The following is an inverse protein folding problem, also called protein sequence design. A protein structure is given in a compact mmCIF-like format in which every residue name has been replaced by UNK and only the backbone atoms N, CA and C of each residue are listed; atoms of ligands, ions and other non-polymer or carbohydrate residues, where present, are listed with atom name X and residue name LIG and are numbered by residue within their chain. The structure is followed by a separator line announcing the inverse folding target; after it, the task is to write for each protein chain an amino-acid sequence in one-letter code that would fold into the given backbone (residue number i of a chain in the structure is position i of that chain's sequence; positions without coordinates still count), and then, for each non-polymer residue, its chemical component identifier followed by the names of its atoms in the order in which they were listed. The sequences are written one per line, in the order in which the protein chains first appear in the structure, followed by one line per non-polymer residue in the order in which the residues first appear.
data_IF_268022681612
#
_entry.id   IF_268022681612
#
_cell.length_a   1.000
_cell.length_b   1.000
_cell.length_c   1.000
_cell.angle_alpha   90.00
_cell.angle_beta   90.00
_cell.angle_gamma   90.00
#
_symmetry.space_group_name_H-M   'P 1'
#
loop_
_entity.id
_entity.type
_entity.pdbx_description
1 polymer ?
#
# COMPACT_ATOMS: atom_id res chain seq x y z
N UNK A 1 19.04 -22.62 9.55
CA UNK A 1 19.01 -21.34 10.22
C UNK A 1 19.39 -20.19 9.20
N UNK A 2 18.44 -19.54 8.93
CA UNK A 2 18.98 -18.44 7.86
C UNK A 2 19.85 -17.33 8.70
N UNK A 3 20.71 -17.01 8.26
CA UNK A 3 21.88 -15.83 9.20
C UNK A 3 21.22 -14.72 8.61
N UNK A 4 19.74 -13.98 9.07
CA UNK A 4 19.50 -12.58 8.37
C UNK A 4 21.14 -11.62 9.04
N UNK A 5 21.20 -10.15 8.55
CA UNK A 5 22.25 -9.22 8.69
C UNK A 5 21.30 -8.44 9.72
N UNK A 6 20.10 -8.51 9.39
CA UNK A 6 19.08 -7.62 10.67
C UNK A 6 17.91 -7.83 10.23
N UNK A 7 17.04 -7.12 10.78
CA UNK A 7 16.16 -6.92 10.65
C UNK A 7 15.56 -5.20 10.17
N UNK A 8 14.15 -5.28 9.07
CA UNK A 8 13.62 -4.31 9.40
C UNK A 8 13.42 -3.32 10.10
N UNK A 9 13.78 -1.97 9.64
CA UNK A 9 13.55 -1.02 11.04
C UNK A 9 12.13 -0.01 10.95
N UNK A 10 12.58 0.03 9.91
CA UNK A 10 11.21 1.36 9.54
C UNK A 10 11.54 1.63 7.43
N UNK A 11 10.26 2.53 7.19
CA UNK A 11 10.38 3.08 6.33
C UNK A 11 10.72 4.22 6.29
N UNK A 12 11.38 4.89 5.32
CA UNK A 12 11.06 6.60 5.32
C UNK A 12 10.57 6.85 3.67
N UNK A 13 9.93 7.89 4.13
CA UNK A 13 9.04 8.19 2.62
C UNK A 13 8.41 9.69 2.39
N UNK A 14 9.05 10.39 1.30
CA UNK A 14 9.37 11.86 0.86
C UNK A 14 8.06 12.50 0.36
N UNK A 15 8.18 13.20 1.46
CA UNK A 15 7.35 14.27 1.50
C UNK A 15 7.22 15.91 1.13
N UNK A 16 6.71 16.61 0.91
CA UNK A 16 6.90 17.85 0.47
C UNK A 16 5.58 18.98 1.56
N UNK A 17 5.37 18.06 2.22
CA UNK A 17 3.82 18.83 3.74
C UNK A 17 4.10 17.39 4.61
N UNK A 18 4.58 17.92 6.12
CA UNK A 18 4.38 17.54 7.25
C UNK A 18 2.81 17.03 7.44
N UNK A 19 1.99 17.76 8.05
CA UNK A 19 0.73 17.71 8.15
C UNK A 19 0.05 17.10 6.92
N UNK A 20 -0.02 17.07 5.79
CA UNK A 20 -0.72 16.35 5.26
C UNK A 20 0.01 14.67 5.06
N UNK A 21 1.44 14.72 4.90
CA UNK A 21 1.87 13.25 5.25
C UNK A 21 1.44 12.53 6.47
N UNK A 22 1.65 13.41 6.80
CA UNK A 22 1.17 12.62 8.76
C UNK A 22 -0.22 12.10 8.82
N UNK A 23 -1.43 13.09 8.55
CA UNK A 23 -2.72 12.72 8.25
C UNK A 23 -3.01 11.52 7.39
N UNK A 24 -2.22 11.56 6.14
CA UNK A 24 -2.78 10.51 5.01
C UNK A 24 -2.15 9.28 5.89
N UNK A 25 -0.77 9.18 6.12
CA UNK A 25 -0.15 7.86 6.49
C UNK A 25 -0.78 7.39 8.20
N UNK A 26 -1.21 8.39 8.97
CA UNK A 26 -1.52 8.09 10.00
C UNK A 26 -2.66 7.12 9.63
N UNK A 27 -3.64 7.62 9.04
CA UNK A 27 -5.15 7.08 9.04
C UNK A 27 -5.05 6.06 7.76
N UNK A 28 -3.45 5.88 7.35
CA UNK A 28 -4.26 4.87 6.24
C UNK A 28 -3.31 3.23 6.72
N UNK A 29 -2.42 3.63 7.65
CA UNK A 29 -1.60 2.51 8.36
C UNK A 29 -2.41 2.40 10.07
N UNK A 30 -3.05 2.80 10.43
CA UNK A 30 -3.51 2.67 11.63
C UNK A 30 -1.91 3.37 13.06
N UNK A 31 -0.98 3.89 12.25
CA UNK A 31 0.24 4.04 13.41
C UNK A 31 -0.44 5.47 13.84
N UNK A 32 0.06 6.14 15.05
CA UNK A 32 0.18 6.96 15.78
C UNK A 32 1.55 8.12 15.18
N UNK A 33 0.95 9.96 15.13
CA UNK A 33 1.82 10.59 15.35
C UNK A 33 2.80 10.67 16.26
N UNK A 34 3.86 10.38 16.21
CA UNK A 34 4.62 10.19 17.51
C UNK A 34 5.35 12.11 17.35
N UNK A 35 5.55 11.78 19.02
CA UNK A 35 6.48 13.56 19.55
C UNK A 35 8.03 13.90 18.86
N UNK A 36 8.03 14.91 17.83
CA UNK A 36 9.22 15.17 16.97
C UNK A 36 9.97 15.85 18.41
N UNK A 37 9.83 15.85 19.51
CA UNK A 37 10.77 16.27 20.82
C UNK A 37 12.03 15.37 21.00
N UNK A 38 11.83 13.90 20.29
CA UNK A 38 12.87 13.03 20.88
C UNK A 38 13.47 12.73 19.33
N UNK A 39 13.38 12.76 18.21
CA UNK A 39 13.88 12.68 16.92
C UNK A 39 14.34 14.04 16.05
N UNK A 40 13.86 15.45 16.50
CA UNK A 40 14.37 16.31 16.60
C UNK A 40 14.97 16.77 15.43
N UNK A 41 14.57 17.17 14.15
CA UNK A 41 14.88 18.25 13.60
C UNK A 41 13.01 18.42 12.67
N UNK A 42 13.13 19.63 11.99
CA UNK A 42 12.03 19.79 11.91
C UNK A 42 11.46 19.54 10.06
N UNK A 43 12.60 18.72 9.98
CA UNK A 43 12.41 18.35 8.56
C UNK A 43 12.38 16.55 8.24
N UNK A 44 11.82 16.41 9.54
CA UNK A 44 11.49 14.88 9.63
C UNK A 44 10.21 14.76 10.78
N UNK A 45 9.29 13.82 10.10
CA UNK A 45 8.08 13.13 11.11
C UNK A 45 8.33 11.86 11.24
N UNK A 46 7.22 11.60 12.19
CA UNK A 46 7.14 10.20 12.58
C UNK A 46 5.95 9.47 13.06
N UNK A 47 5.72 8.28 11.97
CA UNK A 47 4.55 7.77 12.88
C UNK A 47 5.29 6.25 13.17
N UNK A 48 4.02 5.56 14.53
CA UNK A 48 4.51 4.10 14.75
C UNK A 48 3.38 3.91 16.22
N UNK A 49 4.33 3.60 17.12
CA UNK A 49 3.79 3.08 18.28
C UNK A 49 4.02 3.48 19.59
N UNK A 50 3.48 4.35 20.57
CA UNK A 50 3.65 4.97 21.23
C UNK A 50 4.16 3.95 22.43
N UNK A 51 3.44 2.58 22.82
CA UNK A 51 3.76 1.66 24.02
C UNK A 51 4.01 0.32 23.27
N UNK A 52 5.02 -0.45 23.21
CA UNK A 52 6.52 0.09 23.64
C UNK A 52 6.84 1.10 21.96
N UNK A 53 7.50 2.22 22.64
CA UNK A 53 7.71 3.68 21.69
C UNK A 53 8.62 2.87 20.70
N UNK A 54 8.65 3.32 19.50
CA UNK A 54 9.14 2.70 17.89
C UNK A 54 8.59 3.00 16.70
N UNK A 55 9.12 4.16 16.27
CA UNK A 55 8.57 4.62 14.72
C UNK A 55 8.97 3.61 13.62
N UNK A 56 8.03 3.06 12.78
CA UNK A 56 7.63 2.43 11.73
C UNK A 56 7.80 3.15 10.48
N UNK A 57 7.11 4.19 10.50
CA UNK A 57 7.73 5.28 9.25
C UNK A 57 7.65 6.85 9.93
N UNK A 58 9.03 7.13 8.71
CA UNK A 58 9.49 7.93 8.80
C UNK A 58 9.36 9.22 7.59
N UNK A 59 8.86 10.70 7.89
CA UNK A 59 8.30 11.54 6.90
C UNK A 59 9.40 12.68 6.63
N UNK A 60 9.67 12.24 5.40
CA UNK A 60 11.05 13.26 5.04
C UNK A 60 10.41 14.65 4.46
N UNK A 61 10.79 15.48 4.89
CA UNK A 61 10.43 16.70 4.28
C UNK A 61 11.64 17.14 3.44
N UNK A 62 11.36 17.12 2.12
CA UNK A 62 12.38 17.10 0.74
C UNK A 62 12.89 18.52 0.67
N UNK A 63 12.27 19.32 0.93
CA UNK A 63 13.40 20.94 0.53
C UNK A 63 14.08 21.40 1.75
N UNK A 64 13.47 20.82 3.00
CA UNK A 64 14.18 20.94 4.27
C UNK A 64 15.48 19.97 4.52
N UNK A 65 15.47 18.92 3.78
CA UNK A 65 16.47 17.66 4.07
C UNK A 65 17.50 18.54 3.93
N UNK A 66 18.64 18.13 4.53
CA UNK A 66 19.70 18.36 4.47
C UNK A 66 20.52 17.41 3.48
N UNK A 67 20.07 16.40 2.76
CA UNK A 67 20.45 15.82 1.65
C UNK A 67 19.71 15.95 0.94
N UNK A 68 20.11 15.80 -0.44
CA UNK A 68 19.17 16.15 -1.66
C UNK A 68 18.37 14.61 -2.11
N UNK A 69 16.69 14.76 -2.31
CA UNK A 69 15.89 13.66 -1.57
C UNK A 69 15.01 13.88 -3.11
N UNK A 70 14.79 13.46 -3.74
CA UNK A 70 14.15 13.51 -5.19
C UNK A 70 12.17 13.83 -4.90
N UNK A 71 12.31 14.99 -4.91
CA UNK A 71 10.56 15.28 -4.86
C UNK A 71 9.67 13.81 -5.58
N UNK A 72 9.04 13.15 -4.88
CA UNK A 72 8.05 11.91 -5.88
C UNK A 72 7.04 12.72 -6.77
N UNK A 73 6.13 12.11 -7.53
CA UNK A 73 5.47 12.46 -8.71
C UNK A 73 4.62 11.83 -8.89
N UNK A 74 3.28 11.95 -9.65
CA UNK A 74 2.26 10.91 -9.95
C UNK A 74 3.13 9.89 -10.88
N UNK A 75 4.15 10.23 -11.75
CA UNK A 75 4.93 10.14 -12.82
C UNK A 75 6.21 9.40 -12.17
N UNK A 76 6.92 9.91 -11.43
CA UNK A 76 7.81 9.61 -11.05
C UNK A 76 8.01 9.28 -9.59
N UNK A 77 7.56 7.66 -9.42
CA UNK A 77 7.38 7.52 -7.68
C UNK A 77 8.67 7.23 -6.86
N UNK A 78 8.19 6.84 -5.53
CA UNK A 78 9.64 6.87 -4.33
C UNK A 78 10.19 5.44 -4.93
N UNK A 79 10.22 4.88 -6.24
CA UNK A 79 10.95 3.23 -6.49
C UNK A 79 11.11 2.15 -5.20
N UNK A 80 10.26 2.45 -4.38
CA UNK A 80 9.67 1.70 -3.22
C UNK A 80 8.80 0.70 -3.21
N UNK A 81 8.20 -0.60 -3.18
CA UNK A 81 7.11 -0.95 -3.41
C UNK A 81 6.99 -1.36 -1.30
N UNK A 82 5.90 -0.68 -1.07
CA UNK A 82 5.27 -0.68 0.07
C UNK A 82 3.65 -1.32 0.31
N UNK A 83 3.45 -2.63 0.91
CA UNK A 83 2.13 -3.49 0.90
C UNK A 83 1.73 -2.81 2.50
N UNK A 84 0.39 -2.70 2.39
CA UNK A 84 -0.65 -2.27 3.24
C UNK A 84 -1.71 -3.34 3.01
N UNK A 85 -2.21 -4.06 4.11
CA UNK A 85 -3.46 -5.06 4.13
C UNK A 85 -4.54 -4.33 4.19
N UNK A 86 -5.31 -4.27 3.49
CA UNK A 86 -6.64 -3.32 3.94
C UNK A 86 -7.62 -4.12 4.99
N UNK A 87 -8.24 -3.52 6.37
CA UNK A 87 -9.22 -4.03 7.22
C UNK A 87 -10.24 -4.52 6.65
N UNK A 88 -10.79 -4.32 5.67
CA UNK A 88 -12.47 -4.37 4.69
C UNK A 88 -12.38 -4.77 3.56
N UNK A 89 -11.24 -5.18 2.63
CA UNK A 89 -10.90 -5.59 1.56
C UNK A 89 -10.43 -4.37 0.85
N UNK A 90 -9.94 -4.62 -0.42
CA UNK A 90 -9.60 -3.56 -1.30
C UNK A 90 -10.59 -2.87 -1.85
N UNK A 91 -11.46 -3.03 -2.68
CA UNK A 91 -12.89 -2.37 -2.86
C UNK A 91 -13.46 -1.28 -1.68
N UNK A 92 -13.44 -1.50 -0.48
CA UNK A 92 -13.71 -0.40 0.35
C UNK A 92 -12.69 0.30 1.11
N UNK A 93 -11.43 -0.07 0.68
CA UNK A 93 -10.44 1.09 1.02
C UNK A 93 -10.38 2.00 -0.16
N UNK A 94 -10.17 1.90 -1.39
CA UNK A 94 -10.45 2.70 -2.44
C UNK A 94 -11.27 4.20 -1.75
N UNK A 95 -12.14 3.96 -2.05
CA UNK A 95 -13.01 4.88 -2.12
C UNK A 95 -12.51 5.74 -0.54
N UNK A 96 -12.32 5.16 0.67
CA UNK A 96 -11.47 5.59 1.70
C UNK A 96 -9.99 6.71 1.31
N UNK A 97 -9.01 5.83 1.02
CA UNK A 97 -7.83 6.12 0.67
C UNK A 97 -8.34 7.87 -0.26
N UNK A 98 -9.19 7.85 -1.79
CA UNK A 98 -9.31 8.94 -2.75
C UNK A 98 -9.67 10.05 -1.46
N UNK A 99 -10.69 10.04 -0.54
CA UNK A 99 -11.60 11.10 0.51
C UNK A 99 -10.37 11.46 1.07
N UNK A 100 -9.12 10.35 1.45
CA UNK A 100 -7.72 11.14 2.11
C UNK A 100 -6.89 12.19 1.18
N UNK A 101 -6.97 11.81 -0.07
CA UNK A 101 -6.08 12.88 -1.33
C UNK A 101 -5.16 11.86 -1.86
N UNK A 102 -5.68 10.50 -1.50
CA UNK A 102 -5.05 9.54 -2.60
C UNK A 102 -5.44 9.55 -3.64
N UNK A 103 -4.65 8.45 -4.57
CA UNK A 103 -5.06 8.00 -5.95
C UNK A 103 -4.98 7.14 -6.40
N UNK A 104 -6.28 6.61 -7.27
CA UNK A 104 -6.06 4.87 -7.84
C UNK A 104 -5.11 5.26 -9.16
N UNK A 105 -3.97 4.37 -8.85
CA UNK A 105 -3.07 4.45 -10.16
C UNK A 105 -2.90 3.02 -11.04
N UNK A 106 -3.51 1.66 -10.67
CA UNK A 106 -3.98 0.36 -10.78
C UNK A 106 -5.47 0.00 -10.57
N UNK A 107 -6.14 -0.52 -11.25
CA UNK A 107 -7.23 -1.03 -10.64
C UNK A 107 -6.80 -2.44 -9.92
N UNK A 108 -7.71 -3.06 -9.22
CA UNK A 108 -7.78 -4.10 -8.08
C UNK A 108 -7.37 -5.44 -9.47
N UNK A 109 -6.73 -6.26 -9.41
CA UNK A 109 -6.60 -7.17 -9.86
C UNK A 109 -6.61 -8.43 -9.27
N UNK A 110 -6.10 -9.68 -9.46
CA UNK A 110 -6.16 -10.64 -8.55
C UNK A 110 -4.27 -11.22 -9.03
N UNK A 111 -3.32 -11.37 -8.53
CA UNK A 111 -2.09 -12.09 -8.76
C UNK A 111 -1.63 -13.38 -8.09
N UNK A 112 -1.23 -14.14 -8.41
CA UNK A 112 -0.99 -13.99 -10.08
C UNK A 112 -1.97 -14.20 -10.80
N UNK A 113 -2.08 -13.62 -11.98
CA UNK A 113 -3.21 -13.67 -12.50
C UNK A 113 -4.11 -14.95 -12.79
N UNK A 114 -4.82 -15.66 -12.62
CA UNK A 114 -5.14 -16.84 -13.03
C UNK A 114 -5.08 -17.48 -14.76
N UNK A 115 -5.45 -16.14 -15.40
CA UNK A 115 -5.02 -16.36 -16.96
C UNK A 115 -3.78 -16.02 -17.53
N UNK A 116 -2.54 -15.85 -16.26
CA UNK A 116 -1.25 -15.90 -16.96
C UNK A 116 -0.69 -17.53 -17.14
N UNK A 117 0.86 -17.25 -17.76
CA UNK A 117 1.10 -18.43 -18.68
C UNK A 117 1.86 -19.02 -17.37
N UNK A 118 1.73 -18.61 -16.17
CA UNK A 118 2.34 -19.71 -14.67
C UNK A 118 0.80 -20.40 -14.57
N UNK A 119 1.09 -21.39 -14.35
CA UNK A 119 -0.04 -22.50 -13.23
C UNK A 119 -0.32 -22.23 -12.11
N UNK A 120 0.38 -21.04 -11.69
CA UNK A 120 0.13 -20.53 -9.91
C UNK A 120 -0.95 -20.37 -9.49
N UNK A 121 -1.74 -20.45 -8.97
CA UNK A 121 -3.08 -19.96 -8.59
C UNK A 121 -2.87 -18.09 -7.98
N UNK A 122 -3.97 -17.67 -8.38
CA UNK A 122 -4.19 -16.35 -7.55
C UNK A 122 -3.73 -16.59 -5.76
N UNK A 123 -2.97 -15.61 -5.43
CA UNK A 123 -3.12 -15.82 -4.11
C UNK A 123 -3.96 -14.80 -2.83
N UNK A 124 -3.50 -13.15 -3.78
CA UNK A 124 -3.62 -11.63 -3.43
C UNK A 124 -4.98 -11.31 -4.35
N UNK A 125 -5.98 -10.08 -3.63
CA UNK A 125 -6.10 -9.42 -4.38
C UNK A 125 -5.02 -7.67 -4.16
N UNK A 126 -5.27 -7.31 -5.14
CA UNK A 126 -4.26 -6.50 -5.31
C UNK A 126 -4.11 -4.99 -6.07
N UNK A 127 -4.49 -4.16 -5.57
CA UNK A 127 -4.09 -2.88 -6.43
C UNK A 127 -3.09 -1.70 -5.76
N UNK A 128 -3.17 -0.72 -6.25
CA UNK A 128 -1.66 0.46 -6.97
C UNK A 128 -2.15 1.49 -6.28
N UNK A 129 -1.96 2.11 -5.18
CA UNK A 129 -2.73 3.57 -4.62
C UNK A 129 -1.44 4.45 -4.68
N UNK A 130 -1.79 5.64 -4.94
CA UNK A 130 -0.31 6.74 -4.59
C UNK A 130 -1.10 7.30 -3.54
N UNK A 131 -0.28 8.37 -2.16
CA UNK A 131 -0.52 9.01 -1.54
C UNK A 131 -0.62 10.84 -2.30
N UNK A 132 -0.58 11.48 -1.47
CA UNK A 132 -0.91 12.82 -2.10
C UNK A 132 0.39 13.53 -2.97
N UNK A 133 1.51 12.92 -2.52
CA UNK A 133 2.96 13.60 -3.40
C UNK A 133 3.04 12.34 -4.00
N UNK A 134 2.51 11.78 -4.71
CA UNK A 134 2.98 10.63 -5.65
C UNK A 134 3.48 8.96 -5.16
N UNK A 135 4.25 9.06 -4.10
CA UNK A 135 4.36 7.81 -3.54
C UNK A 135 3.55 6.86 -3.55
N UNK A 136 4.28 5.45 -4.07
CA UNK A 136 3.10 4.64 -4.35
C UNK A 136 3.29 3.36 -3.38
N UNK A 137 2.21 2.64 -2.77
CA UNK A 137 1.89 1.44 -2.01
C UNK A 137 0.58 0.95 -2.70
N UNK A 138 0.52 -0.22 -2.36
CA UNK A 138 0.16 -1.31 -2.42
C UNK A 138 -1.50 -1.69 -1.64
N UNK A 139 -2.73 -2.11 -2.25
CA UNK A 139 -3.06 -2.71 -1.06
C UNK A 139 -2.89 -3.86 -1.74
N UNK A 140 -2.72 -4.65 -0.47
CA UNK A 140 -2.46 -6.66 -0.53
C UNK A 140 -3.87 -7.08 0.07
N UNK A 141 -4.55 -7.63 -0.23
CA UNK A 141 -5.57 -8.60 0.69
C UNK A 141 -5.22 -10.30 0.10
N UNK A 142 -5.05 -11.22 1.23
CA UNK A 142 -5.00 -12.73 0.82
C UNK A 142 -6.09 -13.60 0.60
N UNK A 143 -6.27 -13.96 -0.36
CA UNK A 143 -7.56 -14.78 -0.80
C UNK A 143 -7.10 -15.81 0.02
N UNK A 144 -8.48 -16.45 0.57
CA UNK A 144 -9.18 -17.59 1.25
C UNK A 144 -9.07 -18.39 0.14
N UNK A 145 -8.81 -20.40 0.29
CA UNK A 145 -8.78 -21.14 -0.61
C UNK A 145 -10.07 -21.13 -1.40
N UNK A 146 -11.53 -20.83 -0.93
CA UNK A 146 -12.63 -20.35 -1.75
C UNK A 146 -12.95 -19.78 -2.93
N UNK A 147 -12.19 -18.21 -2.61
CA UNK A 147 -11.99 -17.52 -3.45
C UNK A 147 -10.74 -17.63 -4.60
N UNK A 148 -9.30 -18.56 -4.45
CA UNK A 148 -8.41 -19.26 -5.05
C UNK A 148 -9.43 -20.03 -6.56
N UNK A 149 -10.01 -20.70 -5.59
CA UNK A 149 -10.76 -21.85 -6.54
C UNK A 149 -11.51 -21.00 -7.15
N UNK A 150 -12.53 -20.12 -7.00
CA UNK A 150 -13.26 -19.42 -7.89
C UNK A 150 -12.94 -18.91 -9.01
N UNK A 151 -11.99 -18.20 -8.72
CA UNK A 151 -11.61 -17.32 -9.83
C UNK A 151 -10.61 -17.88 -10.77
N UNK A 152 -10.30 -19.74 -10.22
CA UNK A 152 -9.31 -20.52 -11.47
C UNK A 152 -10.20 -21.13 -12.32
N UNK A 153 -11.71 -21.33 -12.02
CA UNK A 153 -12.53 -22.26 -12.26
C UNK A 153 -13.15 -21.05 -13.40
N UNK A 154 -13.41 -20.16 -13.35
CA UNK A 154 -13.94 -18.66 -13.86
C UNK A 154 -13.07 -18.15 -14.97
N UNK A 155 -11.90 -18.45 -14.73
CA UNK A 155 -10.76 -18.69 -15.92
C UNK A 155 -10.69 -19.40 -17.41
N UNK A 156 -10.66 -21.01 -16.08
CA UNK A 156 -10.87 -22.26 -17.18
C UNK A 156 -12.14 -22.08 -17.80
N UNK A 157 -13.07 -21.16 -17.54
CA UNK A 157 -14.36 -20.98 -18.64
C UNK A 157 -14.22 -20.10 -19.70
N UNK A 158 -12.91 -19.32 -19.34
CA UNK A 158 -12.23 -18.35 -20.48
C UNK A 158 -12.85 -17.16 -19.84
N UNK A 159 -13.02 -16.94 -18.45
CA UNK A 159 -13.13 -15.10 -18.33
C UNK A 159 -11.59 -15.15 -18.17
N UNK A 160 -11.50 -14.08 -18.26
CA UNK A 160 -10.00 -13.12 -18.78
C UNK A 160 -10.29 -11.36 -17.99
N UNK A 161 -11.22 -10.65 -17.60
CA UNK A 161 -11.63 -9.55 -17.38
C UNK A 161 -11.21 -9.27 -15.57
N UNK A 162 -10.55 -8.60 -15.54
CA UNK A 162 -10.25 -8.62 -13.69
C UNK A 162 -11.49 -8.49 -13.02
N UNK A 163 -12.09 -7.55 -13.25
CA UNK A 163 -13.52 -7.16 -12.76
C UNK A 163 -14.32 -8.66 -12.43
N UNK A 164 -14.21 -9.68 -13.42
CA UNK A 164 -15.35 -10.56 -13.64
C UNK A 164 -14.53 -11.49 -12.73
N UNK A 165 -13.27 -12.29 -12.91
CA UNK A 165 -12.35 -13.19 -12.18
C UNK A 165 -12.44 -12.69 -10.89
N UNK A 166 -12.60 -10.73 -10.17
CA UNK A 166 -12.60 -10.87 -8.82
C UNK A 166 -14.33 -11.17 -8.59
N UNK A 167 -15.08 -10.78 -9.45
CA UNK A 167 -16.58 -11.18 -9.43
C UNK A 167 -16.87 -12.77 -9.16
N UNK A 168 -16.26 -13.45 -9.84
CA UNK A 168 -16.67 -14.25 -9.45
C UNK A 168 -15.96 -14.93 -8.31
N UNK A 169 -14.61 -14.73 -7.58
CA UNK A 169 -14.06 -15.01 -6.37
C UNK A 169 -14.79 -14.12 -5.25
N UNK A 170 -16.10 -13.19 -5.49
CA UNK A 170 -16.90 -12.70 -4.09
C UNK A 170 -15.92 -10.95 -4.17
N UNK A 171 -15.43 -11.10 -4.48
CA UNK A 171 -14.54 -9.84 -3.87
C UNK A 171 -15.07 -8.77 -4.55
N UNK A 172 -16.12 -8.70 -5.37
CA UNK A 172 -16.70 -7.18 -6.14
C UNK A 172 -18.03 -7.37 -6.59
N UNK A 173 -18.54 -6.52 -6.79
CA UNK A 173 -19.99 -6.62 -7.65
C UNK A 173 -19.80 -6.14 -8.82
N UNK A 174 -20.50 -6.69 -10.25
CA UNK A 174 -20.84 -6.44 -11.25
C UNK A 174 -22.24 -5.69 -11.36
N UNK A 175 -22.01 -4.70 -11.07
CA UNK A 175 -23.23 -3.48 -11.05
C UNK A 175 -23.22 -3.00 -12.37
#
# INVERSE_FOLDING_TARGET
MILSIGTMRCVAINVTDHEVGLRFWSALTGYEVLDPFYWGRGWLAYLGTTEPRKHEIILIHTDQAPIQTTVPTHHDTNCVHIDITPTHGVDAAIPEILALGGTLKKAPSLYPRPTATCDEPPIIDWAVMQDPFGNEFCLVDTLTWEQMIAALEAAREGITDDRELRAAAGLTTLD
#
